data_IF_777787619452
#
_entry.id   IF_777787619452
#
_cell.length_a   1.000
_cell.length_b   1.000
_cell.length_c   1.000
_cell.angle_alpha   90.00
_cell.angle_beta   90.00
_cell.angle_gamma   90.00
#
_symmetry.space_group_name_H-M   'P 1'
#
loop_
_entity.id
_entity.type
_entity.pdbx_description
1 polymer ?
#
# COMPACT_ATOMS: atom_id res chain seq x y z
N UNK A 1 -39.21 21.99 2.21
CA UNK A 1 -37.44 21.64 2.00
C UNK A 1 -37.30 20.62 2.75
N UNK A 2 -36.74 19.27 2.46
CA UNK A 2 -35.41 18.70 2.61
C UNK A 2 -35.37 17.89 1.92
N UNK A 3 -34.72 17.67 0.94
CA UNK A 3 -34.35 16.12 0.57
C UNK A 3 -32.75 16.06 0.57
N UNK A 4 -32.95 15.32 1.47
CA UNK A 4 -31.40 14.44 2.45
C UNK A 4 -30.44 14.36 1.72
N UNK A 5 -29.89 15.29 1.13
CA UNK A 5 -28.55 14.82 0.60
C UNK A 5 -27.63 13.54 1.19
N UNK A 6 -27.68 12.52 0.55
CA UNK A 6 -26.98 11.87 1.45
C UNK A 6 -25.95 11.03 0.09
N UNK A 7 -25.66 11.84 -0.75
CA UNK A 7 -24.60 11.35 -1.85
C UNK A 7 -23.34 10.58 -0.80
N UNK A 8 -23.67 9.00 -0.90
CA UNK A 8 -22.41 7.85 0.03
C UNK A 8 -21.32 8.24 -1.64
N UNK A 9 -20.62 9.13 -1.38
CA UNK A 9 -19.25 8.75 -2.33
C UNK A 9 -18.78 7.45 -2.39
N UNK A 10 -19.19 6.67 -2.78
CA UNK A 10 -18.89 5.33 -3.36
C UNK A 10 -17.17 5.72 -4.36
N UNK A 11 -16.03 5.50 -2.99
CA UNK A 11 -14.84 5.71 -3.99
C UNK A 11 -14.64 4.47 -4.75
N UNK A 12 -14.99 4.37 -5.83
CA UNK A 12 -14.45 3.26 -6.62
C UNK A 12 -13.35 3.04 -6.75
N UNK A 13 -12.37 2.24 -5.79
CA UNK A 13 -10.91 1.72 -5.61
C UNK A 13 -11.14 0.91 -6.89
N UNK A 14 -10.53 1.29 -7.84
CA UNK A 14 -9.98 0.82 -9.11
C UNK A 14 -8.94 0.63 -8.74
N UNK A 15 -8.90 -0.81 -8.46
CA UNK A 15 -8.38 -1.90 -8.14
C UNK A 15 -7.77 -2.35 -9.64
N UNK A 16 -7.59 -1.58 -10.49
CA UNK A 16 -6.77 -2.19 -11.87
C UNK A 16 -5.63 -3.44 -11.48
N UNK A 17 -5.56 -4.40 -11.36
CA UNK A 17 -4.25 -5.47 -11.10
C UNK A 17 -3.10 -5.07 -11.58
N UNK A 18 -2.64 -3.52 -11.45
CA UNK A 18 -1.35 -3.53 -11.51
C UNK A 18 -0.30 -4.45 -10.61
N UNK A 19 0.82 -4.72 -11.47
CA UNK A 19 1.78 -5.00 -10.78
C UNK A 19 2.52 -4.25 -10.58
N UNK A 20 3.25 -3.93 -9.31
CA UNK A 20 3.76 -3.68 -8.46
C UNK A 20 5.31 -3.50 -8.39
N UNK A 21 6.13 -2.07 -8.97
CA UNK A 21 7.34 -2.07 -9.38
C UNK A 21 7.88 -1.18 -8.15
N UNK A 22 9.42 -1.57 -7.73
CA UNK A 22 10.29 -0.80 -7.11
C UNK A 22 11.25 0.63 -8.25
N UNK A 23 11.10 1.12 -8.28
CA UNK A 23 11.16 2.29 -9.61
C UNK A 23 12.31 3.04 -8.97
N UNK A 24 13.83 3.17 -9.97
CA UNK A 24 14.48 4.10 -8.97
C UNK A 24 14.86 5.09 -10.42
N UNK A 25 15.79 6.17 -10.00
CA UNK A 25 16.30 6.96 -11.28
C UNK A 25 17.00 6.32 -12.33
N UNK A 26 16.99 5.49 -12.49
CA UNK A 26 17.73 4.46 -13.63
C UNK A 26 16.94 3.62 -14.33
N UNK A 27 15.37 3.40 -13.92
CA UNK A 27 14.59 2.36 -13.83
C UNK A 27 14.23 1.66 -13.50
N UNK A 28 13.56 -0.14 -13.20
CA UNK A 28 13.05 -0.66 -12.45
C UNK A 28 13.98 -1.30 -11.98
N UNK A 29 13.78 -1.34 -10.53
CA UNK A 29 15.04 -2.53 -9.67
C UNK A 29 14.29 -3.35 -9.67
N UNK A 30 14.47 -4.39 -10.54
CA UNK A 30 14.28 -5.56 -10.29
C UNK A 30 14.16 -6.75 -9.27
N UNK A 31 15.60 -6.70 -8.30
CA UNK A 31 15.72 -7.19 -7.27
C UNK A 31 14.81 -6.54 -6.07
N UNK A 32 14.82 -5.26 -6.13
CA UNK A 32 14.41 -4.60 -4.97
C UNK A 32 12.54 -4.89 -4.83
N UNK A 33 11.83 -4.96 -6.15
CA UNK A 33 10.45 -5.58 -6.39
C UNK A 33 10.46 -7.01 -5.82
N UNK A 34 11.15 -8.06 -6.45
CA UNK A 34 10.99 -9.42 -6.09
C UNK A 34 11.16 -9.73 -4.36
N UNK A 35 12.47 -8.77 -3.73
CA UNK A 35 12.48 -8.83 -2.60
C UNK A 35 10.89 -8.68 -1.85
N UNK A 36 10.73 -7.08 -1.79
CA UNK A 36 9.67 -7.05 -1.14
C UNK A 36 8.10 -7.66 -1.69
N UNK A 37 8.26 -7.94 -2.79
CA UNK A 37 6.71 -8.77 -3.05
C UNK A 37 6.49 -9.86 -2.26
N UNK A 38 7.88 -10.90 -2.10
CA UNK A 38 8.65 -11.84 -1.08
C UNK A 38 7.82 -11.10 0.36
N UNK A 39 8.93 -10.13 1.11
CA UNK A 39 8.13 -9.61 2.38
C UNK A 39 6.91 -8.62 2.29
N UNK A 40 6.05 -8.63 1.52
CA UNK A 40 4.85 -8.52 1.68
C UNK A 40 3.92 -9.58 1.35
N UNK A 41 4.30 -10.47 1.78
CA UNK A 41 3.72 -12.02 1.63
C UNK A 41 3.14 -12.57 0.21
N UNK A 42 3.51 -11.84 -0.79
CA UNK A 42 3.28 -12.22 -2.31
C UNK A 42 4.10 -12.66 -3.24
N UNK A 43 4.24 -13.41 -3.89
CA UNK A 43 5.05 -13.69 -5.20
C UNK A 43 5.28 -13.16 -6.45
N UNK A 44 6.64 -13.00 -6.98
CA UNK A 44 6.67 -11.80 -7.98
C UNK A 44 6.45 -12.81 -8.66
N UNK A 45 6.29 -12.15 -10.18
CA UNK A 45 6.05 -12.49 -11.48
C UNK A 45 6.78 -11.82 -12.52
N UNK A 46 8.01 -12.67 -13.09
CA UNK A 46 9.38 -11.67 -13.62
C UNK A 46 9.70 -10.76 -12.66
N UNK A 47 9.42 -9.36 -12.82
CA UNK A 47 9.86 -8.08 -12.60
C UNK A 47 8.75 -7.35 -11.95
N UNK A 48 7.85 -8.06 -11.56
CA UNK A 48 6.35 -7.33 -10.90
C UNK A 48 5.96 -7.87 -9.77
N UNK A 49 5.26 -7.49 -9.25
CA UNK A 49 4.37 -8.10 -7.69
C UNK A 49 3.25 -7.83 -8.31
N UNK A 50 2.12 -9.00 -8.05
CA UNK A 50 0.90 -8.82 -8.29
C UNK A 50 0.01 -7.87 -7.86
N UNK A 51 -0.38 -6.65 -7.53
CA UNK A 51 -1.13 -6.05 -6.16
C UNK A 51 -2.11 -6.94 -5.81
N UNK A 52 -2.73 -7.50 -6.52
CA UNK A 52 -3.85 -8.35 -6.33
C UNK A 52 -3.02 -9.40 -4.52
N UNK A 53 -2.53 -9.99 -5.09
CA UNK A 53 -1.47 -10.71 -3.75
C UNK A 53 -1.18 -10.28 -2.65
N UNK A 54 -0.61 -8.72 -2.43
CA UNK A 54 -0.13 -8.05 -2.01
C UNK A 54 -1.32 -7.06 -1.37
N UNK A 55 -2.75 -6.74 -1.87
CA UNK A 55 -3.36 -5.72 -1.62
C UNK A 55 -3.80 -5.53 -0.05
N UNK A 56 -3.77 -6.25 0.41
CA UNK A 56 -3.56 -5.58 2.03
C UNK A 56 -2.54 -5.53 2.83
N UNK A 57 -0.95 -5.21 2.07
CA UNK A 57 0.75 -5.37 1.91
C UNK A 57 0.99 -4.48 1.39
N UNK A 58 -0.07 -3.35 0.52
CA UNK A 58 0.82 -2.13 -0.25
C UNK A 58 1.83 -1.81 0.03
N UNK A 59 1.09 -1.20 1.32
CA UNK A 59 1.70 -0.33 2.80
C UNK A 59 3.41 -0.28 2.74
N UNK A 60 3.42 -2.08 3.12
CA UNK A 60 4.53 -2.90 3.51
C UNK A 60 5.46 -3.00 2.26
N UNK A 61 4.77 -3.19 0.87
CA UNK A 61 5.91 -3.12 -0.26
C UNK A 61 6.24 -1.73 -0.37
N UNK A 62 5.17 -0.96 -0.66
CA UNK A 62 5.92 0.69 -0.51
C UNK A 62 7.60 0.93 0.25
N UNK A 63 6.96 0.36 1.80
CA UNK A 63 8.36 0.70 2.78
C UNK A 63 9.18 0.01 2.35
N UNK A 64 9.29 -1.27 1.79
CA UNK A 64 10.43 -1.84 1.87
C UNK A 64 10.98 -1.31 0.37
N UNK A 65 10.53 -0.91 -0.60
CA UNK A 65 10.89 -0.21 -2.03
C UNK A 65 11.86 0.85 -1.71
N UNK A 66 11.73 1.65 -0.60
CA UNK A 66 12.33 3.00 0.17
C UNK A 66 13.65 2.32 0.92
N UNK A 67 13.59 1.17 1.54
CA UNK A 67 14.65 0.69 1.91
C UNK A 67 15.62 0.44 0.62
N UNK A 68 15.24 0.52 -0.61
CA UNK A 68 16.38 0.26 -1.51
C UNK A 68 16.46 1.67 -2.03
N UNK A 69 16.18 2.58 -1.84
CA UNK A 69 16.21 4.14 -2.21
C UNK A 69 15.58 4.04 -3.73
N UNK A 70 14.28 2.92 -3.79
CA UNK A 70 13.38 3.53 -4.61
C UNK A 70 11.60 3.42 -4.01
N UNK A 71 11.30 4.13 -5.35
CA UNK A 71 9.69 4.41 -5.11
C UNK A 71 8.79 2.89 -5.53
N UNK A 72 7.67 3.18 -5.23
CA UNK A 72 6.56 2.08 -5.49
C UNK A 72 5.99 2.83 -6.76
N UNK A 73 5.52 2.27 -7.53
CA UNK A 73 4.80 2.56 -8.64
C UNK A 73 2.97 2.63 -8.71
N UNK A 74 3.05 1.27 -7.28
CA UNK A 74 1.63 0.99 -6.60
C UNK A 74 1.63 2.33 -5.66
N UNK A 75 0.80 2.88 -5.97
CA UNK A 75 0.00 3.95 -4.56
C UNK A 75 -0.56 3.07 -3.50
N UNK A 76 -0.32 3.46 -2.11
CA UNK A 76 -0.99 3.41 -1.42
C UNK A 76 -1.56 4.05 -0.92
N UNK A 77 -2.95 4.39 -1.11
CA UNK A 77 -3.64 5.47 -0.41
C UNK A 77 -4.26 5.17 0.87
N UNK A 78 -4.47 6.20 1.45
CA UNK A 78 -4.90 6.67 3.00
C UNK A 78 -5.49 5.33 3.54
N UNK A 79 -6.26 4.79 2.85
CA UNK A 79 -7.11 3.65 3.54
C UNK A 79 -6.67 2.11 3.43
N UNK A 80 -5.48 1.97 2.50
CA UNK A 80 -4.79 1.05 2.96
C UNK A 80 -3.96 0.85 4.19
N UNK A 81 -2.88 2.40 3.65
CA UNK A 81 -2.13 2.28 5.52
C UNK A 81 -3.33 2.15 6.62
N UNK A 82 -4.20 2.98 6.67
CA UNK A 82 -5.50 2.63 8.17
C UNK A 82 -5.62 1.39 7.89
N UNK A 83 -5.97 0.18 7.19
CA UNK A 83 -6.50 -0.95 7.43
C UNK A 83 -4.89 -1.46 7.19
N UNK A 84 -3.70 -1.62 7.20
CA UNK A 84 -2.67 -2.14 7.11
C UNK A 84 -2.27 -2.43 8.77
N UNK A 85 -2.38 -1.19 9.37
CA UNK A 85 -2.25 -0.24 10.87
C UNK A 85 -3.20 -1.03 11.86
N UNK A 86 -4.46 -1.16 10.92
CA UNK A 86 -5.33 -1.62 11.68
C UNK A 86 -5.29 -3.15 12.38
N UNK A 87 -4.42 -3.68 10.99
CA UNK A 87 -4.66 -5.30 10.97
C UNK A 87 -3.39 -5.78 12.06
N UNK A 88 -2.40 -4.49 11.78
CA UNK A 88 -0.71 -4.84 12.79
C UNK A 88 -1.05 -4.79 14.22
N UNK A 89 -2.18 -4.22 14.45
CA UNK A 89 -2.59 -3.81 15.88
C UNK A 89 -3.41 -4.58 16.28
N UNK A 90 -4.37 -5.00 15.43
CA UNK A 90 -5.44 -6.37 15.80
C UNK A 90 -4.41 -7.37 16.34
N UNK A 91 -3.87 -8.11 15.78
CA UNK A 91 -2.76 -8.83 15.92
C UNK A 91 -2.10 -9.12 17.30
N UNK A 92 -1.58 -7.90 17.37
CA UNK A 92 -0.84 -7.40 18.92
C UNK A 92 -1.41 -7.23 20.09
N UNK A 93 -2.75 -7.45 19.55
CA UNK A 93 -4.53 -7.35 20.69
C UNK A 93 -4.26 -5.58 21.25
N UNK A 94 -4.14 -4.29 20.47
CA UNK A 94 -3.93 -3.03 20.30
C UNK A 94 -4.70 -2.57 19.31
N UNK A 95 -5.45 -1.41 20.02
CA UNK A 95 -6.34 -0.72 19.60
C UNK A 95 -6.14 -0.09 18.14
N UNK A 96 -7.36 0.23 17.61
CA UNK A 96 -6.89 1.00 16.41
C UNK A 96 -6.53 2.00 15.99
N UNK A 97 -5.49 2.02 14.83
CA UNK A 97 -4.96 3.14 14.94
C UNK A 97 -4.99 4.75 14.83
N UNK A 98 -4.77 5.74 15.08
CA UNK A 98 -5.32 7.33 14.63
C UNK A 98 -5.17 7.85 13.72
N UNK A 99 -6.11 8.60 13.20
CA UNK A 99 -5.35 9.36 12.03
C UNK A 99 -4.23 9.78 12.07
N UNK A 100 -3.80 10.92 13.17
CA UNK A 100 -2.25 11.19 12.96
C UNK A 100 -1.19 9.75 12.64
N UNK A 101 -1.43 8.58 13.63
CA UNK A 101 -0.48 7.49 13.18
C UNK A 101 -0.69 7.25 11.47
N UNK A 102 -2.09 7.24 10.81
CA UNK A 102 -2.21 6.71 9.72
C UNK A 102 -1.19 7.62 8.68
N UNK A 103 -1.34 9.28 8.71
CA UNK A 103 -0.93 10.30 8.93
C UNK A 103 0.68 10.36 8.60
N UNK A 104 1.57 9.73 9.54
CA UNK A 104 3.06 9.77 9.88
C UNK A 104 3.09 8.37 9.06
N UNK A 105 2.00 7.53 9.14
CA UNK A 105 2.76 6.08 7.92
C UNK A 105 2.66 6.82 6.82
N UNK A 106 1.71 7.50 6.11
CA UNK A 106 1.60 7.89 4.77
C UNK A 106 2.69 8.99 4.58
N UNK A 107 3.46 9.74 5.34
CA UNK A 107 4.48 10.65 5.09
C UNK A 107 5.58 9.81 5.18
N UNK A 108 5.67 8.49 5.26
CA UNK A 108 6.45 7.58 5.28
C UNK A 108 6.68 7.51 3.95
N UNK A 109 5.67 7.64 3.29
CA UNK A 109 5.57 6.79 1.87
C UNK A 109 5.47 8.39 0.78
N UNK A 110 5.49 9.35 1.26
CA UNK A 110 5.80 10.64 0.50
C UNK A 110 7.20 10.89 0.37
#
# INVERSE_FOLDING_TARGET
>A
MKLLASIAALFALASSAQACQCISSVGVNVSATQKCCREAGGASQGNQCPAGRISERLSDFAQCCRRYDTATDCGCPRGCAARELAARRRAEGGDPPTEEEITALMATYA
#
